data_IF_322873466269
#
_entry.id   IF_322873466269
#
_cell.length_a   1.000
_cell.length_b   1.000
_cell.length_c   1.000
_cell.angle_alpha   90.00
_cell.angle_beta   90.00
_cell.angle_gamma   90.00
#
_symmetry.space_group_name_H-M   'P 1'
#
loop_
_entity.id
_entity.type
_entity.pdbx_description
1 polymer ?
#
# COMPACT_ATOMS: atom_id res chain seq x y z
N UNK A 1 -26.56 -33.07 -3.20
CA UNK A 1 -27.74 -33.65 -2.84
C UNK A 1 -27.80 -34.46 -1.69
N UNK A 2 -28.57 -33.46 -0.79
CA UNK A 2 -29.01 -33.79 0.32
C UNK A 2 -29.92 -35.26 0.28
N UNK A 3 -29.85 -36.08 0.90
CA UNK A 3 -30.86 -37.02 1.35
C UNK A 3 -31.49 -37.18 2.44
N UNK A 4 -32.93 -37.02 2.52
CA UNK A 4 -33.80 -37.02 3.74
C UNK A 4 -34.15 -38.42 4.17
N UNK A 5 -33.10 -38.44 5.17
CA UNK A 5 -33.89 -39.68 5.64
C UNK A 5 -35.13 -40.14 7.08
N UNK A 6 -36.30 -40.76 6.01
CA UNK A 6 -37.59 -40.81 6.10
C UNK A 6 -38.28 -42.02 7.22
N UNK A 7 -37.14 -42.35 8.24
CA UNK A 7 -37.77 -43.12 9.52
C UNK A 7 -36.33 -43.34 10.36
N UNK A 8 -36.61 -43.94 12.04
CA UNK A 8 -35.59 -43.65 12.97
C UNK A 8 -35.12 -45.18 12.57
N UNK A 9 -33.65 -44.97 12.21
CA UNK A 9 -33.22 -46.02 12.38
C UNK A 9 -31.51 -45.75 12.14
N UNK A 10 -30.06 -46.81 12.40
CA UNK A 10 -29.29 -46.49 12.08
C UNK A 10 -28.85 -46.75 10.84
N UNK A 11 -28.28 -45.48 10.22
CA UNK A 11 -27.76 -45.57 8.91
C UNK A 11 -25.96 -45.40 8.68
N UNK A 12 -25.46 -46.26 7.98
CA UNK A 12 -23.93 -46.56 7.86
C UNK A 12 -23.47 -46.01 6.53
N UNK A 13 -23.14 -44.35 6.74
CA UNK A 13 -23.02 -43.99 5.32
C UNK A 13 -21.53 -44.34 5.33
N UNK A 14 -21.02 -45.19 4.13
CA UNK A 14 -19.61 -45.34 4.15
C UNK A 14 -19.21 -44.22 2.98
N UNK A 15 -18.64 -42.83 3.60
CA UNK A 15 -17.61 -42.15 2.91
C UNK A 15 -16.83 -42.37 2.50
N UNK A 16 -16.08 -42.78 1.30
CA UNK A 16 -15.16 -42.99 1.02
C UNK A 16 -14.38 -41.78 1.08
N UNK A 17 -13.28 -41.40 2.00
CA UNK A 17 -12.16 -40.14 2.17
C UNK A 17 -11.29 -40.77 1.76
N UNK A 18 -11.24 -41.11 -0.09
CA UNK A 18 -10.47 -41.11 -0.49
C UNK A 18 -9.27 -39.91 -0.42
N UNK A 19 -8.12 -40.44 0.03
CA UNK A 19 -6.79 -39.58 0.68
C UNK A 19 -6.90 -38.52 -0.03
N UNK A 20 -7.04 -37.68 0.72
CA UNK A 20 -6.64 -36.18 0.20
C UNK A 20 -5.25 -35.97 0.25
N UNK A 21 -4.61 -35.83 -1.48
CA UNK A 21 -2.82 -35.67 -1.55
C UNK A 21 -2.86 -34.37 0.09
N UNK A 22 -1.71 -35.20 0.71
CA UNK A 22 -1.13 -34.14 1.19
C UNK A 22 -0.83 -33.17 0.26
N UNK A 23 -1.61 -31.70 -0.40
CA UNK A 23 -0.80 -31.17 -0.65
C UNK A 23 0.56 -30.65 -0.71
N UNK A 24 1.70 -31.00 -1.02
CA UNK A 24 3.02 -30.35 -0.93
C UNK A 24 3.12 -29.07 -0.15
N UNK A 25 3.38 -29.11 0.96
CA UNK A 25 3.60 -27.32 1.45
C UNK A 25 4.57 -26.90 0.41
N UNK A 26 4.35 -25.87 -0.08
CA UNK A 26 5.34 -25.09 -1.44
C UNK A 26 6.58 -24.79 -0.56
N UNK A 27 7.59 -25.22 -0.55
CA UNK A 27 8.78 -25.45 0.37
C UNK A 27 9.80 -23.71 -0.37
N UNK A 28 8.74 -23.11 -1.40
CA UNK A 28 9.55 -21.69 -2.03
C UNK A 28 8.69 -20.77 -2.22
N UNK A 29 8.37 -20.29 -0.39
CA UNK A 29 7.72 -18.73 -0.40
C UNK A 29 8.71 -18.21 0.13
N UNK A 30 8.71 -17.25 -1.46
CA UNK A 30 10.41 -16.04 -2.02
C UNK A 30 9.07 -14.81 -0.78
N UNK A 31 10.15 -14.24 -0.31
CA UNK A 31 10.34 -12.78 0.28
C UNK A 31 10.86 -12.15 -0.69
N UNK A 32 9.94 -10.65 -0.92
CA UNK A 32 10.71 -9.57 -2.26
C UNK A 32 10.70 -8.33 -0.93
N UNK A 33 12.01 -7.42 -1.01
CA UNK A 33 11.66 -6.22 -0.44
C UNK A 33 12.07 -5.22 -1.53
N UNK A 34 11.63 -3.84 -1.65
CA UNK A 34 11.47 -2.94 -2.97
C UNK A 34 10.21 -1.71 -2.77
N UNK A 35 10.85 -1.04 -3.86
CA UNK A 35 10.01 -0.17 -3.62
C UNK A 35 8.35 -0.42 -4.48
N UNK A 36 6.93 -0.48 -4.10
CA UNK A 36 5.84 -0.05 -4.77
C UNK A 36 5.28 1.25 -5.25
N UNK A 37 4.02 1.21 -6.32
CA UNK A 37 3.18 2.05 -6.58
C UNK A 37 2.63 2.63 -5.24
N UNK A 38 2.02 2.00 -4.50
CA UNK A 38 1.13 2.35 -3.11
C UNK A 38 1.23 0.86 -2.26
N UNK A 39 0.37 1.89 -1.12
CA UNK A 39 0.95 0.89 -0.04
C UNK A 39 -0.90 1.12 0.85
N UNK A 40 -1.86 0.05 0.63
CA UNK A 40 -3.36 0.36 0.82
C UNK A 40 -3.69 -1.03 1.38
N UNK A 41 -4.91 -1.12 1.89
CA UNK A 41 -5.71 -2.44 2.62
C UNK A 41 -4.92 -2.57 3.97
N UNK A 42 -4.58 -3.40 4.22
CA UNK A 42 -3.87 -4.27 5.20
C UNK A 42 -2.43 -4.22 5.54
N UNK A 43 -1.93 -3.52 3.65
CA UNK A 43 -0.59 -3.60 3.99
C UNK A 43 -0.05 -2.29 4.50
N UNK A 44 1.06 -2.51 5.15
CA UNK A 44 2.08 -1.33 5.66
C UNK A 44 2.90 -1.25 5.17
N UNK A 45 3.59 -0.20 5.54
CA UNK A 45 5.28 0.40 4.79
C UNK A 45 6.01 -0.31 5.66
N UNK A 46 7.30 -0.67 5.37
CA UNK A 46 8.32 -1.50 6.04
C UNK A 46 7.96 -2.70 6.40
N UNK A 47 6.49 -2.89 6.46
CA UNK A 47 6.35 -4.48 7.06
C UNK A 47 6.58 -5.71 6.42
N UNK A 48 6.37 -6.69 6.03
CA UNK A 48 6.27 -7.92 5.52
C UNK A 48 4.55 -7.91 4.97
N UNK A 49 3.93 -8.00 4.00
CA UNK A 49 2.32 -8.39 4.08
C UNK A 49 2.70 -9.67 2.57
N UNK A 50 1.52 -10.67 3.43
CA UNK A 50 1.12 -11.99 2.31
C UNK A 50 0.43 -11.95 1.49
N UNK A 51 1.21 -12.55 0.17
CA UNK A 51 0.05 -12.02 -1.01
C UNK A 51 0.73 -13.26 -1.86
N UNK A 52 -0.63 -14.00 -2.08
CA UNK A 52 -0.87 -15.05 -2.85
C UNK A 52 -1.13 -14.95 -4.50
N UNK A 53 -1.83 -14.30 -5.13
CA UNK A 53 -1.74 -14.19 -6.51
C UNK A 53 -1.17 -12.68 -6.38
N UNK A 54 -1.09 -12.69 -8.03
CA UNK A 54 -0.36 -10.73 -9.01
C UNK A 54 -1.79 -9.72 -8.38
N UNK A 55 -3.27 -10.16 -8.49
CA UNK A 55 -4.73 -9.60 -8.25
C UNK A 55 -4.58 -8.83 -6.90
N UNK A 56 -3.96 -9.85 -5.84
CA UNK A 56 -3.57 -9.36 -4.23
C UNK A 56 -2.43 -8.75 -4.06
N UNK A 57 -1.90 -8.67 -4.91
CA UNK A 57 -0.32 -7.68 -5.08
C UNK A 57 -0.91 -6.32 -5.75
N UNK A 58 -1.85 -6.00 -6.42
CA UNK A 58 -2.16 -4.51 -7.13
C UNK A 58 -3.43 -4.22 -6.23
N UNK A 59 -3.96 -5.13 -4.99
CA UNK A 59 -4.80 -5.09 -4.36
C UNK A 59 -4.14 -4.06 -3.11
N UNK A 60 -2.73 -4.68 -2.46
CA UNK A 60 -1.90 -4.29 -1.64
C UNK A 60 -1.54 -2.56 -2.09
N UNK A 61 -0.63 -3.04 -3.21
CA UNK A 61 0.62 -2.03 -3.34
C UNK A 61 0.30 -1.57 -5.01
N UNK A 62 -0.54 -1.53 -5.51
CA UNK A 62 -0.88 -0.88 -6.90
C UNK A 62 -1.91 0.05 -6.13
N UNK A 63 -1.89 1.46 -7.33
CA UNK A 63 -2.70 2.34 -7.26
C UNK A 63 -4.11 1.94 -7.67
N UNK A 64 -5.44 2.22 -7.38
CA UNK A 64 -6.78 1.95 -7.96
C UNK A 64 -7.18 1.68 -9.32
N UNK A 65 -6.84 0.95 -9.99
CA UNK A 65 -7.17 0.27 -11.48
C UNK A 65 -5.84 0.53 -12.43
N UNK A 66 -4.46 0.50 -11.82
CA UNK A 66 -3.27 0.81 -12.36
C UNK A 66 -2.69 -0.80 -12.60
N UNK A 67 -1.75 -0.89 -13.30
CA UNK A 67 -0.90 -2.07 -13.07
C UNK A 67 0.30 -2.31 -12.60
N UNK A 68 0.07 -1.69 -11.33
CA UNK A 68 0.87 -1.97 -9.99
C UNK A 68 2.98 -1.24 -10.73
N UNK A 69 3.03 -0.78 -11.62
CA UNK A 69 4.13 -0.56 -11.87
C UNK A 69 4.29 0.77 -11.36
N UNK A 70 5.73 1.30 -11.01
CA UNK A 70 5.97 2.31 -10.37
C UNK A 70 6.34 3.33 -11.61
N UNK A 71 6.37 4.83 -11.55
CA UNK A 71 6.44 5.76 -12.68
C UNK A 71 8.08 6.17 -12.60
N UNK A 72 8.95 5.49 -11.75
CA UNK A 72 10.55 5.30 -11.61
C UNK A 72 11.21 4.22 -12.14
N UNK A 73 9.84 3.07 -12.36
CA UNK A 73 10.84 1.78 -12.64
C UNK A 73 11.63 1.06 -11.75
N UNK A 74 10.83 0.82 -10.22
CA UNK A 74 11.61 0.11 -9.41
C UNK A 74 11.05 -1.27 -10.26
N UNK A 75 12.27 -2.03 -9.56
CA UNK A 75 11.93 -3.39 -10.20
C UNK A 75 11.75 -4.79 -9.24
N UNK A 76 10.95 -3.89 -8.11
CA UNK A 76 10.45 -5.13 -7.36
C UNK A 76 8.65 -5.65 -7.75
N UNK A 77 8.25 -4.51 -8.80
CA UNK A 77 6.58 -5.14 -9.53
C UNK A 77 7.03 -6.32 -10.19
N UNK A 78 8.28 -5.87 -10.78
CA UNK A 78 8.64 -7.49 -11.88
C UNK A 78 9.22 -8.00 -11.77
N UNK A 79 9.64 -8.02 -10.69
CA UNK A 79 10.30 -9.45 -9.94
C UNK A 79 9.35 -10.35 -9.10
N UNK A 80 7.99 -9.95 -8.26
CA UNK A 80 6.82 -10.21 -7.96
C UNK A 80 5.92 -10.43 -9.12
N UNK A 81 5.52 -9.69 -9.90
CA UNK A 81 4.58 -10.17 -11.28
C UNK A 81 5.86 -11.92 -12.17
N UNK A 82 7.14 -11.21 -12.47
CA UNK A 82 7.66 -12.40 -12.71
C UNK A 82 7.95 -14.04 -11.88
N UNK A 83 7.72 -13.56 -10.72
CA UNK A 83 7.34 -15.18 -9.81
C UNK A 83 6.20 -15.68 -10.13
N UNK A 84 4.91 -14.91 -10.03
CA UNK A 84 3.58 -15.20 -10.24
C UNK A 84 3.30 -15.95 -11.73
N UNK A 85 4.30 -15.23 -12.97
CA UNK A 85 4.32 -15.83 -14.29
C UNK A 85 4.79 -16.96 -14.66
N UNK A 86 5.61 -17.77 -13.97
CA UNK A 86 6.93 -18.64 -13.25
C UNK A 86 6.31 -19.53 -12.30
N UNK A 87 4.81 -19.48 -12.34
CA UNK A 87 4.27 -20.60 -11.17
C UNK A 87 4.92 -20.55 -10.00
N UNK A 88 5.31 -19.46 -9.54
CA UNK A 88 5.61 -19.43 -8.00
C UNK A 88 4.15 -19.21 -7.07
N UNK A 89 4.21 -19.65 -6.08
CA UNK A 89 2.85 -19.64 -4.62
C UNK A 89 2.89 -18.59 -4.53
N UNK A 90 2.01 -18.14 -2.87
CA UNK A 90 2.44 -16.77 -2.31
C UNK A 90 3.86 -16.40 -1.87
N UNK A 91 4.06 -15.69 -1.83
CA UNK A 91 4.93 -15.03 -1.40
C UNK A 91 4.78 -13.81 -0.34
N UNK A 92 5.88 -13.07 0.72
CA UNK A 92 5.22 -12.23 1.25
C UNK A 92 6.65 -10.60 0.35
N UNK A 93 6.17 -9.57 0.62
CA UNK A 93 5.90 -8.45 0.25
C UNK A 93 6.57 -7.24 0.69
N UNK A 94 7.97 -6.78 0.88
CA UNK A 94 8.06 -5.60 2.28
C UNK A 94 8.37 -4.31 1.31
N UNK A 95 7.23 -3.22 1.48
CA UNK A 95 7.04 -2.15 0.36
C UNK A 95 8.30 -1.06 1.61
N UNK A 96 9.44 -0.74 1.02
CA UNK A 96 10.30 0.37 1.66
C UNK A 96 9.92 1.89 1.08
N UNK A 97 9.04 2.03 0.42
CA UNK A 97 8.68 3.17 -0.44
C UNK A 97 7.48 2.95 -1.75
N UNK A 98 6.97 4.59 -1.25
CA UNK A 98 6.36 5.01 -2.75
C UNK A 98 6.99 5.70 -3.61
N UNK A 99 8.00 6.39 -3.49
CA UNK A 99 8.80 7.02 -3.85
C UNK A 99 10.20 7.30 -3.57
N UNK A 100 11.06 7.53 -4.56
CA UNK A 100 12.51 7.55 -4.30
C UNK A 100 12.68 8.20 -3.02
N UNK A 101 13.74 8.01 -2.24
CA UNK A 101 14.11 8.93 -0.89
C UNK A 101 14.62 10.17 -1.30
N UNK A 102 13.72 11.34 -1.10
CA UNK A 102 14.27 12.67 -1.04
C UNK A 102 13.64 13.62 -2.31
N UNK A 103 12.85 12.40 -2.79
CA UNK A 103 11.72 13.06 -3.85
C UNK A 103 10.94 13.77 -3.13
N UNK A 104 10.38 14.89 -4.40
CA UNK A 104 9.38 16.12 -3.89
C UNK A 104 8.29 15.77 -3.46
N UNK A 105 7.40 15.44 -2.10
CA UNK A 105 5.92 15.42 -1.83
C UNK A 105 5.19 15.72 -3.25
N UNK A 106 4.33 14.99 -3.53
CA UNK A 106 3.31 15.01 -4.92
C UNK A 106 2.39 16.55 -3.99
N UNK A 107 1.63 17.31 -4.91
CA UNK A 107 0.69 18.19 -3.88
C UNK A 107 -0.55 17.26 -3.36
N UNK A 108 -1.00 17.72 -2.25
CA UNK A 108 -1.75 17.42 -1.67
C UNK A 108 -3.30 16.87 -2.02
N UNK A 109 -3.51 17.79 -3.73
CA UNK A 109 -4.21 17.40 -4.61
C UNK A 109 -4.33 16.30 -5.09
N UNK A 110 -3.01 15.84 -5.35
CA UNK A 110 -2.71 14.68 -6.20
C UNK A 110 -2.71 13.12 -5.51
N UNK A 111 -3.13 13.55 -4.03
CA UNK A 111 -2.68 12.61 -3.16
C UNK A 111 -4.30 12.58 -2.43
N UNK A 112 -4.99 11.48 -2.10
CA UNK A 112 -6.06 11.08 -2.06
C UNK A 112 -7.12 9.66 -2.74
N UNK A 113 -8.53 9.81 -2.19
CA UNK A 113 -9.41 9.16 -2.70
C UNK A 113 -10.61 9.77 -3.75
N UNK A 114 -10.40 9.32 -5.20
CA UNK A 114 -11.73 9.73 -5.63
C UNK A 114 -12.83 9.25 -5.45
N UNK A 115 -13.91 9.25 -5.45
CA UNK A 115 -15.47 8.81 -5.47
C UNK A 115 -16.08 9.38 -6.77
N UNK A 116 -16.83 8.10 -7.22
CA UNK A 116 -17.44 7.99 -7.74
C UNK A 116 -19.00 8.38 -8.03
N UNK A 117 -19.78 8.76 -9.11
CA UNK A 117 -21.51 8.55 -8.81
C UNK A 117 -21.53 6.88 -9.69
N UNK A 118 -22.66 6.66 -9.66
CA UNK A 118 -23.80 5.64 -9.74
C UNK A 118 -22.98 5.27 -11.14
N UNK A 119 -22.84 5.94 -11.96
CA UNK A 119 -22.81 5.78 -12.94
C UNK A 119 -21.04 5.82 -14.09
N UNK A 120 -20.42 5.82 -13.22
CA UNK A 120 -18.61 5.55 -12.68
C UNK A 120 -18.13 6.83 -13.62
N UNK A 121 -18.70 8.17 -12.96
CA UNK A 121 -18.74 9.49 -13.32
C UNK A 121 -17.62 9.90 -12.09
N UNK A 122 -16.46 10.98 -11.77
CA UNK A 122 -15.56 11.68 -10.92
C UNK A 122 -16.80 12.50 -10.19
N UNK A 123 -17.23 12.45 -9.06
CA UNK A 123 -17.99 13.17 -7.96
C UNK A 123 -16.86 13.89 -7.02
N UNK A 124 -16.59 13.60 -6.00
CA UNK A 124 -15.80 14.02 -5.36
C UNK A 124 -14.20 13.15 -5.27
N UNK A 125 -13.57 14.45 -4.70
CA UNK A 125 -12.24 14.04 -3.88
C UNK A 125 -12.21 13.88 -2.81
N UNK A 126 -11.21 12.96 -1.91
CA UNK A 126 -11.00 13.43 -0.73
C UNK A 126 -9.78 12.87 -0.27
N UNK A 127 -8.75 14.02 0.64
CA UNK A 127 -7.64 14.08 0.91
C UNK A 127 -7.00 14.27 2.50
N UNK A 128 -6.42 13.96 3.37
CA UNK A 128 -6.23 13.90 4.39
C UNK A 128 -5.26 15.15 4.70
N UNK A 129 -6.23 15.87 5.46
CA UNK A 129 -5.60 17.53 6.11
C UNK A 129 -4.48 17.47 6.86
N UNK A 130 -3.24 17.43 7.14
CA UNK A 130 -2.05 17.50 7.45
C UNK A 130 -2.33 18.37 8.57
N UNK A 131 -2.11 17.70 9.72
CA UNK A 131 -1.82 18.32 11.13
C UNK A 131 -0.33 19.49 10.95
N UNK A 132 -0.02 19.33 10.61
CA UNK A 132 1.40 19.84 10.11
C UNK A 132 2.30 19.45 9.12
N UNK A 133 2.77 20.05 8.32
CA UNK A 133 3.58 19.49 6.72
C UNK A 133 4.61 19.60 7.29
N UNK A 134 5.45 19.26 8.42
CA UNK A 134 6.27 18.47 8.56
C UNK A 134 6.27 17.20 9.70
N UNK A 135 5.51 17.15 10.63
CA UNK A 135 5.12 15.77 11.12
C UNK A 135 4.95 14.97 10.02
N UNK A 136 3.50 15.03 9.00
CA UNK A 136 3.17 13.86 7.92
C UNK A 136 3.98 13.59 7.09
N UNK A 137 5.40 14.59 7.05
CA UNK A 137 6.44 13.90 5.76
C UNK A 137 7.72 13.23 6.92
N UNK A 138 7.81 13.24 8.09
CA UNK A 138 8.81 12.41 9.17
C UNK A 138 8.21 11.38 9.51
N UNK A 139 7.16 11.12 9.70
CA UNK A 139 6.66 9.99 11.19
C UNK A 139 6.26 9.25 10.23
N UNK A 140 6.81 7.67 10.06
CA UNK A 140 6.20 6.64 9.79
C UNK A 140 4.29 6.58 9.70
N UNK A 141 3.93 6.02 9.49
CA UNK A 141 2.78 5.96 9.36
C UNK A 141 2.47 5.11 11.17
N UNK A 142 1.55 5.63 11.67
CA UNK A 142 1.41 5.24 13.19
C UNK A 142 1.21 3.69 13.31
N UNK A 143 2.38 2.77 13.34
CA UNK A 143 1.62 1.31 12.94
C UNK A 143 0.49 1.07 13.54
N UNK A 144 0.20 1.09 14.48
CA UNK A 144 -1.47 0.82 14.99
C UNK A 144 -2.61 1.47 15.28
N UNK A 145 -2.13 2.92 14.40
CA UNK A 145 -3.12 3.97 13.90
C UNK A 145 -4.28 3.40 12.80
N UNK A 146 -5.82 2.89 12.89
CA UNK A 146 -6.64 2.75 11.79
C UNK A 146 -6.83 3.77 10.85
N UNK A 147 -6.56 3.16 9.59
CA UNK A 147 -6.24 4.44 8.43
C UNK A 147 -7.66 4.70 8.63
N UNK A 148 -8.08 6.08 7.93
CA UNK A 148 -9.33 7.22 7.76
C UNK A 148 -10.01 6.66 6.39
N UNK A 149 -11.29 6.66 7.07
CA UNK A 149 -12.18 6.18 6.24
C UNK A 149 -13.20 7.45 6.17
N UNK A 150 -14.24 7.21 5.12
CA UNK A 150 -15.02 8.08 4.37
C UNK A 150 -16.57 7.52 4.33
N UNK A 151 -17.23 7.17 5.24
CA UNK A 151 -18.53 7.04 4.73
C UNK A 151 -19.36 7.94 4.33
N UNK A 152 -20.23 7.13 3.23
CA UNK A 152 -21.03 7.97 1.88
C UNK A 152 -22.54 6.88 2.50
N UNK A 153 -23.49 7.92 3.43
CA UNK A 153 -25.01 7.13 3.57
C UNK A 153 -26.23 8.81 3.22
N UNK A 154 -27.01 7.90 2.55
CA UNK A 154 -28.37 8.31 1.86
C UNK A 154 -28.36 9.11 2.87
N UNK A 155 -29.19 10.28 2.63
CA UNK A 155 -30.17 11.65 3.23
C UNK A 155 -31.30 12.06 2.66
N UNK A 156 -31.84 12.56 3.48
CA UNK A 156 -33.43 13.21 3.18
C UNK A 156 -32.71 14.93 3.26
N UNK A 157 -33.38 15.94 2.53
CA UNK A 157 -33.20 17.51 2.97
C UNK A 157 -33.19 17.31 4.92
N UNK A 158 -32.90 18.49 5.38
CA UNK A 158 -32.77 18.94 6.54
C UNK A 158 -34.61 19.26 6.86
N UNK A 159 -34.86 18.98 8.23
CA UNK A 159 -36.56 18.37 8.75
C UNK A 159 -36.49 20.33 8.70
N UNK A 160 -38.28 20.60 9.10
CA UNK A 160 -38.38 22.26 9.14
C UNK A 160 -38.17 22.02 10.63
N UNK A 161 -37.39 23.55 10.86
CA UNK A 161 -37.28 23.78 12.38
C UNK A 161 -38.34 23.54 13.33
N UNK A 162 -38.38 22.96 14.18
CA UNK A 162 -39.59 22.94 15.43
C UNK A 162 -40.13 24.00 15.91
N UNK A 163 -40.20 25.09 15.36
CA UNK A 163 -40.70 26.39 15.52
C UNK A 163 -41.55 26.83 14.28
N UNK A 164 -41.21 26.02 12.93
CA UNK A 164 -41.86 26.33 11.99
C UNK A 164 -43.71 26.21 11.78
N UNK A 165 -44.44 27.12 11.46
CA UNK A 165 -45.95 27.24 11.22
C UNK A 165 -46.54 25.88 10.92
N UNK A 166 -47.28 25.23 11.22
CA UNK A 166 -48.44 24.29 11.26
C UNK A 166 -48.43 23.93 9.56
N UNK A 167 -48.61 24.84 8.73
CA UNK A 167 -49.17 25.04 7.10
C UNK A 167 -47.66 25.03 6.22
N UNK A 168 -46.48 25.02 6.96
CA UNK A 168 -45.30 25.32 6.26
C UNK A 168 -44.95 23.60 5.57
N UNK A 169 -44.37 23.81 4.30
CA UNK A 169 -44.16 21.83 3.49
C UNK A 169 -42.93 21.85 3.68
N UNK A 170 -42.54 20.95 4.17
CA UNK A 170 -41.12 20.37 4.10
C UNK A 170 -40.77 20.51 2.85
N UNK A 171 -39.34 20.47 2.92
CA UNK A 171 -38.19 21.04 1.44
C UNK A 171 -38.50 18.93 0.99
N UNK A 172 -38.73 18.98 -0.74
CA UNK A 172 -38.71 17.97 -1.44
C UNK A 172 -37.35 17.18 -1.23
N UNK A 173 -37.40 15.46 -0.43
CA UNK A 173 -36.56 15.08 -1.17
C UNK A 173 -36.90 14.19 -2.60
N UNK A 174 -35.85 15.10 -3.38
CA UNK A 174 -35.14 14.52 -4.72
C UNK A 174 -34.25 13.72 -4.43
N UNK A 175 -33.56 12.57 -3.93
CA UNK A 175 -33.03 11.55 -3.66
C UNK A 175 -31.37 12.25 -3.61
N UNK A 176 -31.14 13.73 -4.02
CA UNK A 176 -29.27 13.77 -4.25
C UNK A 176 -29.04 14.19 -2.88
N UNK A 177 -29.65 13.94 -1.70
CA UNK A 177 -29.02 14.40 -0.47
C UNK A 177 -28.60 13.33 0.62
N UNK A 178 -27.11 13.12 1.03
CA UNK A 178 -26.40 12.24 1.20
C UNK A 178 -26.01 12.63 2.65
N UNK A 179 -25.21 11.92 3.47
CA UNK A 179 -24.38 12.33 4.47
C UNK A 179 -23.22 11.57 4.49
N UNK A 180 -22.09 12.23 5.23
CA UNK A 180 -20.31 11.85 5.20
C UNK A 180 -19.82 11.80 6.56
N UNK A 181 -19.35 10.68 6.89
CA UNK A 181 -19.13 10.22 8.15
C UNK A 181 -17.72 10.20 7.83
N UNK A 182 -17.11 10.63 8.74
CA UNK A 182 -15.38 10.57 8.74
C UNK A 182 -15.05 9.69 9.89
N UNK A 183 -14.74 8.28 9.69
CA UNK A 183 -14.01 7.13 10.50
C UNK A 183 -12.91 7.07 10.92
N UNK A 184 -12.25 6.91 11.94
CA UNK A 184 -10.77 5.91 12.17
C UNK A 184 -11.03 4.87 12.77
N UNK A 185 -11.02 3.84 12.42
CA UNK A 185 -11.65 2.31 13.13
C UNK A 185 -13.17 2.57 13.14
N UNK A 186 -13.44 1.92 14.34
CA UNK A 186 -14.64 1.96 14.64
C UNK A 186 -15.65 3.28 15.18
N UNK A 187 -14.55 4.24 15.35
CA UNK A 187 -14.84 5.63 15.82
C UNK A 187 -15.24 6.10 14.81
N UNK A 188 -16.38 7.19 15.19
CA UNK A 188 -16.93 8.57 14.23
C UNK A 188 -16.30 9.48 14.95
N UNK A 189 -15.03 10.42 13.69
CA UNK A 189 -14.75 11.37 14.13
C UNK A 189 -15.41 12.46 14.12
N UNK A 190 -15.96 12.62 12.50
CA UNK A 190 -17.25 13.95 12.33
C UNK A 190 -18.16 12.98 11.30
N UNK A 191 -19.29 13.78 11.77
CA UNK A 191 -20.32 13.89 11.13
C UNK A 191 -21.03 15.13 10.62
N UNK A 192 -21.29 15.10 8.94
CA UNK A 192 -21.87 15.71 8.27
C UNK A 192 -23.04 15.27 7.27
N UNK A 193 -24.21 15.95 7.73
CA UNK A 193 -25.93 15.53 7.71
C UNK A 193 -26.31 16.77 6.60
N UNK A 194 -27.56 15.92 5.60
CA UNK A 194 -28.44 16.63 4.53
C UNK A 194 -27.38 17.37 3.81
N UNK A 195 -25.98 16.70 3.14
CA UNK A 195 -25.42 17.33 2.23
C UNK A 195 -26.08 17.54 0.85
N UNK A 196 -25.35 18.39 0.15
CA UNK A 196 -26.10 18.48 -1.83
C UNK A 196 -24.34 18.86 -2.69
N UNK A 197 -24.73 18.20 -3.74
CA UNK A 197 -24.12 18.25 -4.48
C UNK A 197 -24.17 19.77 -5.04
N UNK A 198 -25.48 20.10 -4.73
CA UNK A 198 -25.77 21.82 -5.48
C UNK A 198 -25.12 22.78 -4.80
N UNK A 199 -24.50 23.96 -5.24
CA UNK A 199 -23.50 24.88 -4.90
C UNK A 199 -24.82 26.12 -4.39
N UNK A 200 -25.75 25.71 -5.14
CA UNK A 200 -26.84 26.97 -4.73
C UNK A 200 -27.94 26.62 -4.11
N UNK A 201 -27.54 25.61 -3.45
CA UNK A 201 -28.62 25.25 -2.25
C UNK A 201 -29.18 26.07 -0.89
N UNK A 202 -30.47 26.12 -1.04
CA UNK A 202 -30.58 27.26 0.51
C UNK A 202 -29.79 26.86 1.11
N UNK A 203 -29.24 26.69 2.40
CA UNK A 203 -28.52 26.46 3.72
C UNK A 203 -30.18 25.75 4.65
N UNK A 204 -31.35 25.97 4.78
CA UNK A 204 -32.39 25.87 4.98
C UNK A 204 -32.76 24.04 4.81
N UNK A 205 -32.40 23.98 3.15
CA UNK A 205 -32.76 22.28 2.75
C UNK A 205 -31.52 21.64 2.98
N UNK A 206 -29.88 22.11 2.52
CA UNK A 206 -28.83 21.45 2.63
C UNK A 206 -27.87 22.22 2.54
N UNK A 207 -26.50 21.47 2.48
CA UNK A 207 -25.47 22.21 2.76
C UNK A 207 -24.99 21.51 1.67
N UNK A 208 -24.09 22.87 1.21
CA UNK A 208 -23.34 22.46 -0.12
C UNK A 208 -21.75 21.41 0.52
N UNK A 209 -21.68 20.31 -0.24
CA UNK A 209 -20.67 19.38 0.66
C UNK A 209 -19.57 19.72 1.02
N UNK A 210 -18.71 20.92 -0.37
CA UNK A 210 -17.63 21.07 -0.07
C UNK A 210 -17.25 22.32 0.81
N UNK A 211 -18.30 23.44 1.19
CA UNK A 211 -18.28 24.45 1.75
C UNK A 211 -18.94 24.07 3.52
N UNK A 212 -19.13 22.85 3.86
CA UNK A 212 -19.57 22.28 4.77
C UNK A 212 -18.66 21.63 5.36
N UNK A 213 -17.97 21.10 4.29
CA UNK A 213 -16.26 20.08 5.12
C UNK A 213 -15.26 21.37 5.41
N UNK A 214 -14.89 21.86 5.06
CA UNK A 214 -13.90 23.26 4.88
C UNK A 214 -13.48 23.21 6.19
N UNK A 215 -14.75 23.14 7.27
CA UNK A 215 -14.37 23.34 8.79
C UNK A 215 -14.19 21.71 8.87
N UNK A 216 -13.71 20.60 8.60
CA UNK A 216 -13.11 19.69 8.73
C UNK A 216 -11.93 19.47 9.39
N UNK A 217 -11.34 18.99 10.48
CA UNK A 217 -10.10 18.89 11.17
C UNK A 217 -8.84 17.71 10.60
N UNK A 218 -9.70 16.76 9.42
CA UNK A 218 -9.23 15.28 9.37
C UNK A 218 -8.95 15.47 7.87
N UNK A 219 -10.15 15.91 6.97
CA UNK A 219 -9.79 15.79 5.44
C UNK A 219 -10.42 17.14 4.81
N UNK A 220 -10.13 17.25 3.81
CA UNK A 220 -10.27 18.05 2.38
C UNK A 220 -11.23 17.64 1.52
N UNK A 221 -11.89 18.35 0.78
CA UNK A 221 -12.78 17.47 0.09
C UNK A 221 -12.43 18.48 -1.28
N UNK A 222 -12.56 17.92 -2.33
CA UNK A 222 -13.09 18.99 -3.65
C UNK A 222 -14.33 17.99 -4.67
N UNK A 223 -14.42 19.10 -4.85
CA UNK A 223 -15.47 18.34 -6.32
C UNK A 223 -14.78 18.19 -7.73
N UNK A 224 -15.07 17.23 -8.19
CA UNK A 224 -14.51 16.70 -9.24
C UNK A 224 -15.47 16.22 -10.33
N UNK A 225 -16.53 16.56 -10.17
CA UNK A 225 -18.25 16.39 -10.85
C UNK A 225 -17.82 17.27 -11.74
N UNK A 226 -18.47 16.35 -13.42
CA UNK A 226 -19.08 17.28 -14.48
C UNK A 226 -20.46 17.96 -14.20
N UNK A 227 -20.47 19.19 -14.90
CA UNK A 227 -21.91 19.74 -15.14
C UNK A 227 -22.87 18.59 -14.97
N UNK A 228 -23.96 19.09 -14.58
CA UNK A 228 -25.00 18.26 -14.37
C UNK A 228 -26.10 18.46 -13.22
N UNK A 229 -27.51 17.60 -12.73
CA UNK A 229 -28.19 17.90 -12.10
C UNK A 229 -27.67 16.77 -10.52
N UNK A 230 -28.13 17.90 -9.42
CA UNK A 230 -27.22 17.41 -8.54
C UNK A 230 -26.76 15.62 -8.17
N UNK A 231 -28.47 15.21 -8.48
CA UNK A 231 -28.51 13.84 -8.32
C UNK A 231 -27.71 12.86 -9.07
N UNK A 232 -27.24 13.35 -10.24
CA UNK A 232 -26.35 12.47 -11.11
C UNK A 232 -25.13 12.82 -11.18
N UNK A 233 -24.62 14.20 -10.25
CA UNK A 233 -23.29 13.89 -9.58
C UNK A 233 -23.66 13.57 -8.45
N UNK A 234 -23.95 13.31 -7.21
CA UNK A 234 -24.24 12.66 -6.12
C UNK A 234 -23.42 11.47 -5.70
N UNK A 235 -21.88 11.31 -5.33
CA UNK A 235 -21.30 10.49 -5.17
C UNK A 235 -22.01 8.72 -5.05
N UNK A 236 -21.38 7.88 -4.96
CA UNK A 236 -22.10 6.77 -4.54
C UNK A 236 -21.90 6.21 -2.78
N UNK A 237 -22.80 5.95 -2.50
CA UNK A 237 -22.94 5.21 -1.03
C UNK A 237 -21.99 4.15 -0.56
N UNK A 238 -21.12 4.29 0.09
CA UNK A 238 -20.18 3.00 0.69
C UNK A 238 -19.32 3.87 1.42
N UNK A 239 -17.93 2.40 1.86
CA UNK A 239 -17.32 2.87 2.71
C UNK A 239 -16.07 3.28 1.79
N UNK A 240 -14.82 4.14 2.07
CA UNK A 240 -13.90 5.19 1.40
C UNK A 240 -12.90 4.86 2.08
N UNK A 241 -11.70 4.08 1.67
CA UNK A 241 -10.43 4.52 2.65
C UNK A 241 -9.82 5.82 1.70
N UNK A 242 -9.26 6.43 2.88
CA UNK A 242 -8.44 7.76 2.38
C UNK A 242 -7.04 7.26 1.94
N UNK A 243 -6.47 7.47 0.92
CA UNK A 243 -5.15 7.39 0.54
C UNK A 243 -4.25 8.58 1.41
N UNK A 244 -3.30 7.89 2.09
CA UNK A 244 -2.58 9.00 2.95
C UNK A 244 -1.43 9.64 1.38
N UNK A 245 -1.09 10.41 1.93
CA UNK A 245 -0.12 11.24 1.10
C UNK A 245 1.29 10.52 1.44
N UNK A 246 2.06 10.20 0.17
CA UNK A 246 3.16 9.26 -0.07
C UNK A 246 4.12 9.61 0.97
N UNK A 247 4.60 8.94 1.80
CA UNK A 247 5.73 8.90 2.56
C UNK A 247 7.18 8.93 1.63
N UNK A 248 7.46 9.93 1.53
CA UNK A 248 8.91 10.23 1.67
C UNK A 248 9.90 10.29 2.42
N UNK A 249 11.11 9.15 2.20
CA UNK A 249 11.81 8.73 3.05
C UNK A 249 12.81 9.48 2.73
N UNK A 250 13.62 10.01 4.51
CA UNK A 250 14.61 11.03 4.23
C UNK A 250 15.49 10.20 3.61
N UNK A 251 16.40 11.09 3.08
CA UNK A 251 18.01 9.89 2.14
C UNK A 251 18.61 9.56 3.24
N UNK A 252 19.30 10.58 4.09
CA UNK A 252 20.21 10.12 5.12
C UNK A 252 19.75 8.60 6.22
N UNK A 253 18.88 8.51 6.30
CA UNK A 253 18.20 7.66 7.20
C UNK A 253 17.84 6.15 6.64
N UNK A 254 17.24 6.47 4.83
CA UNK A 254 16.84 5.45 4.43
C UNK A 254 17.36 4.00 4.20
N UNK A 255 19.12 4.15 4.25
CA UNK A 255 19.93 2.56 4.35
C UNK A 255 19.47 1.80 5.37
N UNK A 256 19.33 2.84 6.90
CA UNK A 256 18.90 2.18 8.44
C UNK A 256 17.44 1.44 8.35
N UNK A 257 16.52 2.38 7.79
CA UNK A 257 15.20 1.78 7.48
C UNK A 257 14.85 0.93 6.95
N UNK A 258 15.52 0.62 5.47
CA UNK A 258 15.57 -0.57 4.63
C UNK A 258 15.90 -1.64 5.39
N UNK A 259 17.08 -1.49 6.45
CA UNK A 259 17.44 -2.94 7.35
C UNK A 259 16.41 -2.44 7.93
N UNK A 260 15.54 -1.80 8.75
CA UNK A 260 14.82 -2.45 9.87
C UNK A 260 15.01 -2.50 11.24
N UNK A 261 14.18 -3.13 11.80
CA UNK A 261 14.22 -3.24 13.50
C UNK A 261 13.63 -4.84 13.54
N UNK A 262 14.45 -5.47 14.07
CA UNK A 262 13.76 -6.93 14.56
C UNK A 262 12.33 -7.07 15.44
N UNK A 263 12.42 -6.04 16.41
CA UNK A 263 11.39 -6.49 17.12
C UNK A 263 10.06 -5.62 16.91
N UNK A 264 9.80 -4.10 15.98
CA UNK A 264 8.75 -3.71 15.13
C UNK A 264 8.52 -4.56 14.14
N UNK A 265 9.45 -5.51 13.18
CA UNK A 265 9.29 -6.41 12.43
C UNK A 265 9.21 -5.30 11.13
N UNK A 266 9.97 -4.38 11.27
CA UNK A 266 10.55 -3.88 9.98
C UNK A 266 10.99 -3.69 8.88
N UNK A 267 11.30 -3.75 7.81
CA UNK A 267 12.32 -3.67 6.92
C UNK A 267 12.95 -4.91 6.20
N UNK A 268 14.00 -5.32 5.75
CA UNK A 268 15.08 -6.47 5.86
C UNK A 268 14.63 -7.76 6.91
N UNK A 269 15.02 -6.67 8.39
CA UNK A 269 15.10 -7.93 9.51
C UNK A 269 13.94 -8.18 9.61
N UNK A 270 12.74 -7.33 9.20
CA UNK A 270 11.34 -7.78 9.65
C UNK A 270 10.58 -9.10 8.77
N UNK A 271 11.36 -9.38 7.36
CA UNK A 271 10.85 -9.88 6.50
C UNK A 271 11.68 -11.58 7.19
N UNK A 272 13.05 -11.25 7.94
CA UNK A 272 13.85 -12.86 8.32
C UNK A 272 12.69 -12.89 9.46
N UNK A 273 12.11 -13.00 10.44
CA UNK A 273 10.90 -13.36 11.10
C UNK A 273 9.81 -13.87 10.67
N UNK A 274 9.25 -13.82 9.46
CA UNK A 274 8.47 -14.77 8.67
C UNK A 274 9.10 -16.04 8.58
N UNK A 275 9.21 -17.10 9.37
CA UNK A 275 9.29 -18.63 9.35
C UNK A 275 9.27 -19.06 8.08
N UNK A 276 8.14 -18.99 7.54
CA UNK A 276 8.04 -19.50 6.42
C UNK A 276 9.02 -19.22 4.91
N UNK A 277 8.87 -18.12 4.92
CA UNK A 277 10.55 -17.39 3.64
C UNK A 277 11.52 -18.16 3.89
N UNK A 278 11.42 -18.66 2.39
CA UNK A 278 12.66 -19.80 1.98
C UNK A 278 13.65 -19.22 0.89
N UNK A 279 13.38 -18.15 0.55
CA UNK A 279 14.56 -17.28 -0.30
C UNK A 279 14.08 -15.89 -0.24
N UNK A 280 14.91 -15.42 -0.07
CA UNK A 280 15.01 -13.70 0.04
C UNK A 280 15.38 -12.86 -0.86
N UNK A 281 14.78 -11.73 -1.92
CA UNK A 281 15.46 -11.03 -2.72
C UNK A 281 15.20 -9.51 -2.43
N UNK A 282 15.99 -8.77 -2.56
CA UNK A 282 15.50 -7.09 -2.28
C UNK A 282 15.94 -6.25 -3.99
N UNK A 283 14.96 -6.41 -5.06
CA UNK A 283 15.35 -6.02 -6.32
C UNK A 283 15.68 -4.80 -6.43
N UNK A 284 14.87 -3.80 -5.59
CA UNK A 284 15.54 -2.33 -5.67
C UNK A 284 16.75 -1.66 -4.87
N UNK A 285 17.42 -2.81 -4.36
CA UNK A 285 18.90 -2.35 -3.98
C UNK A 285 19.75 -1.34 -4.87
N UNK A 286 19.93 -2.29 -6.29
CA UNK A 286 20.15 -1.62 -7.50
C UNK A 286 20.30 -0.37 -7.80
N UNK A 287 19.07 -0.14 -7.49
CA UNK A 287 17.60 0.89 -8.09
C UNK A 287 18.34 1.91 -7.42
N UNK A 288 18.06 2.06 -5.59
CA UNK A 288 18.72 3.11 -4.93
C UNK A 288 20.62 3.13 -4.96
N UNK A 289 21.12 2.19 -5.42
CA UNK A 289 22.02 2.89 -5.96
C UNK A 289 22.40 3.35 -7.11
N UNK A 290 21.99 3.01 -8.59
CA UNK A 290 22.04 4.03 -9.57
C UNK A 290 21.60 5.12 -9.49
N UNK A 291 20.12 5.36 -8.34
CA UNK A 291 19.86 6.60 -8.09
C UNK A 291 20.59 7.66 -7.35
N UNK A 292 21.68 7.26 -6.85
CA UNK A 292 23.26 7.66 -5.95
C UNK A 292 22.47 8.04 -4.45
N UNK A 293 21.37 7.11 -4.18
CA UNK A 293 20.97 7.62 -2.90
C UNK A 293 21.29 6.57 -2.00
N UNK A 294 22.30 5.05 -1.94
CA UNK A 294 23.19 4.32 -1.26
C UNK A 294 24.69 4.66 -2.47
N UNK A 295 25.44 4.35 -1.53
CA UNK A 295 27.27 4.12 -1.95
C UNK A 295 27.36 2.32 -1.94
N UNK A 296 28.32 1.88 -2.63
CA UNK A 296 28.83 0.95 -2.65
C UNK A 296 28.91 -0.10 -1.78
N UNK A 297 29.67 0.90 -0.30
CA UNK A 297 29.74 0.26 0.85
C UNK A 297 28.22 0.16 1.81
N UNK A 298 27.17 0.78 1.39
CA UNK A 298 26.10 0.23 2.17
C UNK A 298 25.13 -0.08 1.66
N UNK A 299 25.29 -0.59 -0.02
CA UNK A 299 24.80 -1.63 -0.73
C UNK A 299 25.20 -3.01 -0.49
N UNK A 300 26.90 -3.18 0.13
CA UNK A 300 27.28 -4.77 0.66
C UNK A 300 26.90 -4.68 1.71
N UNK A 301 26.51 -3.80 2.58
CA UNK A 301 26.01 -3.65 4.22
C UNK A 301 25.15 -4.18 4.23
N UNK A 302 23.54 -4.46 3.38
CA UNK A 302 22.79 -4.61 2.75
C UNK A 302 22.61 -6.19 2.85
N UNK A 303 23.58 -6.49 1.72
CA UNK A 303 23.40 -7.85 1.45
C UNK A 303 24.47 -8.78 2.30
N UNK A 304 25.37 -8.05 2.67
CA UNK A 304 26.03 -8.69 3.91
C UNK A 304 24.83 -9.36 4.75
N UNK A 305 24.08 -8.40 5.03
CA UNK A 305 22.77 -8.93 6.51
C UNK A 305 22.02 -9.76 5.77
N UNK A 306 21.81 -9.70 4.65
CA UNK A 306 20.53 -10.59 3.86
C UNK A 306 21.43 -12.21 3.94
N UNK A 307 22.64 -12.10 3.93
CA UNK A 307 23.46 -13.34 3.62
C UNK A 307 23.54 -14.03 4.80
N UNK A 308 24.03 -12.91 5.91
CA UNK A 308 23.85 -13.41 7.19
C UNK A 308 23.15 -13.68 8.18
N UNK A 309 21.77 -13.24 7.75
CA UNK A 309 20.32 -13.94 8.50
C UNK A 309 20.29 -15.15 7.95
N UNK A 310 20.57 -15.09 6.95
CA UNK A 310 20.27 -16.86 5.80
C UNK A 310 21.15 -17.56 6.67
N UNK A 311 22.47 -17.55 6.74
CA UNK A 311 23.40 -18.57 7.74
C UNK A 311 22.45 -18.42 8.86
N UNK A 312 22.04 -17.77 9.81
CA UNK A 312 21.75 -18.15 11.19
C UNK A 312 20.30 -18.14 11.26
N UNK A 313 19.84 -18.31 10.18
CA UNK A 313 18.24 -18.64 10.14
C UNK A 313 17.23 -19.84 11.08
N UNK A 314 18.09 -20.64 12.01
CA UNK A 314 17.86 -21.54 13.37
C UNK A 314 17.18 -20.50 14.04
N UNK A 315 15.64 -21.17 14.67
CA UNK A 315 15.12 -22.28 14.42
C UNK A 315 14.32 -22.27 13.32
N UNK A 316 14.41 -21.35 12.29
CA UNK A 316 13.11 -21.16 11.09
C UNK A 316 13.90 -22.14 9.48
N UNK A 317 13.90 -22.27 8.38
CA UNK A 317 13.73 -23.12 7.85
C UNK A 317 15.38 -23.07 7.66
N UNK A 318 15.92 -24.23 7.86
CA UNK A 318 17.15 -24.64 7.64
C UNK A 318 17.78 -23.81 6.87
N UNK A 319 17.48 -23.56 5.26
CA UNK A 319 17.83 -23.35 4.12
C UNK A 319 17.08 -21.76 3.69
N UNK A 320 17.69 -21.02 3.69
CA UNK A 320 17.09 -19.99 3.28
C UNK A 320 18.18 -19.59 2.61
N UNK A 321 17.74 -18.77 1.00
CA UNK A 321 18.48 -18.65 -0.04
C UNK A 321 18.54 -16.83 -0.28
N UNK A 322 19.19 -16.50 0.05
CA UNK A 322 19.63 -14.87 -0.78
C UNK A 322 19.88 -15.07 -2.12
N UNK A 323 18.91 -13.49 -2.95
CA UNK A 323 19.31 -13.60 -4.29
C UNK A 323 19.85 -12.06 -4.35
N UNK A 324 20.82 -12.22 -4.60
CA UNK A 324 21.65 -11.13 -4.79
C UNK A 324 21.74 -10.61 -6.26
N UNK A 325 21.66 -9.13 -6.70
CA UNK A 325 22.13 -8.67 -7.92
C UNK A 325 23.25 -7.78 -7.87
N UNK A 326 24.55 -8.32 -8.77
CA UNK A 326 26.19 -8.19 -8.04
C UNK A 326 25.68 -6.12 -8.37
N UNK A 327 26.21 -5.81 -8.10
CA UNK A 327 26.95 -4.34 -8.38
C UNK A 327 28.00 -4.11 -8.83
N UNK A 328 28.00 -2.90 -9.48
CA UNK A 328 29.51 -2.74 -10.65
C UNK A 328 30.63 -2.92 -9.94
N UNK A 329 30.90 -3.95 -9.63
CA UNK A 329 32.23 -4.16 -8.26
C UNK A 329 33.61 -3.91 -8.84
N UNK A 330 33.55 -4.36 -10.26
CA UNK A 330 35.20 -3.56 -10.93
C UNK A 330 35.41 -2.39 -10.71
N UNK A 331 36.70 -1.91 -10.20
CA UNK A 331 37.15 -0.84 -10.35
C UNK A 331 37.24 0.16 -11.38
N UNK A 332 36.85 1.34 -11.75
CA UNK A 332 37.08 2.02 -12.76
C UNK A 332 38.29 2.81 -12.72
N UNK A 333 39.11 3.42 -13.92
CA UNK A 333 39.89 4.15 -13.92
C UNK A 333 39.51 5.51 -13.60
N UNK A 334 38.72 6.10 -13.97
CA UNK A 334 38.18 7.41 -13.28
C UNK A 334 38.09 7.09 -12.18
N UNK A 335 38.28 8.66 -11.29
CA UNK A 335 37.70 8.67 -9.94
C UNK A 335 36.44 9.49 -10.29
N UNK A 336 35.62 8.99 -9.04
CA UNK A 336 34.04 9.50 -9.12
C UNK A 336 34.20 10.92 -8.08
N UNK A 337 33.10 11.58 -8.05
CA UNK A 337 33.40 13.12 -7.30
C UNK A 337 34.13 13.00 -5.79
N UNK A 338 34.47 11.59 -5.15
CA UNK A 338 34.96 11.55 -3.48
C UNK A 338 36.59 11.38 -4.01
N UNK A 339 36.69 11.28 -5.09
CA UNK A 339 38.25 10.38 -5.41
C UNK A 339 38.93 9.09 -5.24
N UNK A 340 37.55 8.18 -5.38
CA UNK A 340 37.54 6.85 -5.70
C UNK A 340 36.91 6.37 -7.17
N UNK A 341 38.05 5.24 -7.31
CA UNK A 341 37.78 4.48 -8.80
C UNK A 341 35.96 4.11 -8.86
N UNK A 342 35.78 5.01 -9.56
CA UNK A 342 34.00 5.01 -10.11
C UNK A 342 34.10 3.72 -10.40
N UNK A 343 32.59 3.06 -10.85
CA UNK A 343 32.35 1.12 -11.23
C UNK A 343 32.31 1.39 -12.92
N UNK A 344 32.69 0.94 -13.47
CA UNK A 344 33.09 0.26 -15.26
C UNK A 344 31.31 -0.55 -15.37
N UNK A 345 30.98 0.14 -16.68
CA UNK A 345 29.57 -0.53 -16.95
C UNK A 345 29.20 -1.78 -16.95
N UNK A 346 28.23 -2.20 -16.98
CA UNK A 346 28.05 -3.83 -16.67
C UNK A 346 28.53 -4.92 -17.92
N UNK A 347 28.46 -4.20 -19.18
CA UNK A 347 29.33 -4.68 -20.42
C UNK A 347 30.28 -4.97 -20.11
N UNK A 348 31.57 -4.24 -19.10
CA UNK A 348 32.88 -4.49 -18.98
C UNK A 348 33.08 -5.01 -17.92
N UNK A 349 32.28 -5.65 -17.01
CA UNK A 349 32.04 -6.29 -15.88
C UNK A 349 32.60 -8.01 -16.71
N UNK A 350 33.76 -8.49 -15.85
CA UNK A 350 33.51 -10.47 -16.10
C UNK A 350 32.89 -11.31 -14.79
N UNK A 351 32.42 -12.42 -14.82
CA UNK A 351 32.14 -13.30 -13.82
C UNK A 351 33.42 -13.12 -12.86
N UNK A 352 34.51 -13.25 -12.97
CA UNK A 352 36.00 -13.33 -12.42
C UNK A 352 35.90 -11.77 -11.26
N UNK A 353 35.02 -10.64 -11.51
CA UNK A 353 34.89 -9.59 -10.87
C UNK A 353 34.12 -9.29 -10.00
N UNK A 354 33.05 -10.06 -10.79
CA UNK A 354 31.98 -10.58 -8.76
C UNK A 354 32.25 -11.43 -8.09
N UNK A 355 33.09 -12.41 -8.90
CA UNK A 355 33.91 -13.43 -7.48
C UNK A 355 34.57 -13.27 -6.76
N UNK A 356 35.64 -11.98 -7.21
CA UNK A 356 36.46 -11.08 -6.20
C UNK A 356 35.46 -10.77 -5.20
N UNK A 357 34.82 -9.80 -5.50
CA UNK A 357 33.89 -9.09 -4.71
C UNK A 357 33.06 -9.53 -3.81
N UNK A 358 32.56 -11.00 -4.37
CA UNK A 358 31.81 -12.28 -3.26
C UNK A 358 32.58 -12.31 -2.10
N UNK A 359 33.83 -12.98 -2.45
CA UNK A 359 35.20 -12.94 -1.24
C UNK A 359 35.64 -12.13 -0.33
N UNK A 360 34.82 -10.23 -0.54
CA UNK A 360 34.88 -9.62 0.28
C UNK A 360 33.78 -10.17 1.90
N UNK A 361 32.64 -10.54 1.73
CA UNK A 361 31.71 -11.09 2.44
C UNK A 361 32.29 -11.98 3.00
N UNK A 362 33.59 -12.20 3.12
CA UNK A 362 34.24 -13.22 4.32
C UNK A 362 33.93 -14.34 4.82
N UNK A 363 33.49 -15.19 3.75
CA UNK A 363 32.82 -16.48 3.94
C UNK A 363 33.17 -17.81 2.58
#
# INVERSE_FOLDING_TARGET
MALDYFAPGVYVEEVDRGSRPIEGISMSVAGFIGFTEDVRGDAELFKPMMVTTWAQYLEYFGKEGSDGFTDFNAYLPFAVQGWFLNGGGRCWVTSIGTQLPGSEPPPAEQSGTKILTSSRKPSLHFSIKPASAEESALALPSVDEPRLKVVIEESTPKPLPEDAPEDSEPPLNTGEFFNVVVRRGDEVLERYEHLTMNQQAETQVADYVVTALESSEFINVANISQSGQPLTRRPTSGVYEITPPPYVSNPDRFARDLQGQRDDRTGTQGIFEIDEVAMIACPDLMKVYQEGLMDLDQVHGVMEMMLSMCENSFPGPAYRMAVLDAPPVKPGKNLDANGLPGPVPAQQQKPQDVAAWLREFNR
#
